data_IF_842068363058
#
_entry.id   IF_842068363058
#
_cell.length_a   1.000
_cell.length_b   1.000
_cell.length_c   1.000
_cell.angle_alpha   90.00
_cell.angle_beta   90.00
_cell.angle_gamma   90.00
#
_symmetry.space_group_name_H-M   'P 1'
#
loop_
_entity.id
_entity.type
_entity.pdbx_description
1 polymer ?
#
# COMPACT_ATOMS: atom_id res chain seq x y z
N UNK A 1 59.68 -8.49 -53.82
CA UNK A 1 59.74 -8.94 -52.50
C UNK A 1 58.41 -8.84 -51.70
N UNK A 2 57.41 -9.49 -51.70
CA UNK A 2 56.23 -9.10 -51.14
C UNK A 2 55.99 -9.74 -49.30
N UNK A 3 55.87 -8.71 -48.62
CA UNK A 3 55.77 -9.22 -47.24
C UNK A 3 54.64 -10.02 -46.79
N UNK A 4 54.25 -11.43 -46.92
CA UNK A 4 53.06 -11.63 -46.54
C UNK A 4 52.90 -11.60 -44.35
N UNK A 5 52.75 -10.48 -44.51
CA UNK A 5 52.20 -10.48 -42.63
C UNK A 5 51.39 -11.69 -42.35
N UNK A 6 51.87 -12.67 -41.47
CA UNK A 6 50.60 -13.51 -40.86
C UNK A 6 49.98 -12.51 -39.98
N UNK A 7 48.54 -12.35 -39.78
CA UNK A 7 47.50 -12.63 -39.15
C UNK A 7 47.16 -12.93 -38.02
N UNK A 8 47.60 -12.22 -36.60
CA UNK A 8 47.53 -12.91 -35.46
C UNK A 8 46.26 -13.15 -35.35
N UNK A 9 46.31 -14.31 -34.49
CA UNK A 9 45.26 -15.30 -34.48
C UNK A 9 43.96 -14.14 -33.46
N UNK A 10 43.00 -13.58 -33.79
CA UNK A 10 42.00 -12.78 -32.72
C UNK A 10 41.77 -13.49 -31.26
N UNK A 11 41.68 -12.86 -30.25
CA UNK A 11 41.69 -13.17 -28.72
C UNK A 11 40.57 -14.05 -28.62
N UNK A 12 40.62 -14.84 -28.04
CA UNK A 12 39.50 -15.83 -27.55
C UNK A 12 38.43 -15.04 -26.91
N UNK A 13 38.85 -13.76 -26.11
CA UNK A 13 37.90 -12.78 -25.54
C UNK A 13 37.38 -12.10 -26.19
N UNK A 14 38.15 -11.54 -27.16
CA UNK A 14 37.08 -10.73 -28.14
C UNK A 14 35.96 -11.61 -29.12
N UNK A 15 36.34 -12.86 -29.58
CA UNK A 15 35.33 -13.79 -30.22
C UNK A 15 34.36 -14.07 -29.14
N UNK A 16 34.48 -14.71 -28.09
CA UNK A 16 33.53 -14.60 -26.95
C UNK A 16 32.35 -13.50 -26.68
N UNK A 17 33.33 -12.15 -26.76
CA UNK A 17 32.08 -11.04 -26.11
C UNK A 17 31.39 -10.54 -27.40
N UNK A 18 32.13 -10.59 -28.85
CA UNK A 18 31.33 -10.54 -30.24
C UNK A 18 30.34 -11.66 -29.99
N UNK A 19 30.22 -12.70 -29.55
CA UNK A 19 29.58 -14.03 -29.80
C UNK A 19 28.33 -13.23 -28.42
N UNK A 20 28.46 -12.97 -27.45
CA UNK A 20 27.52 -12.56 -26.20
C UNK A 20 27.18 -11.33 -25.86
N UNK A 21 27.78 -10.29 -26.71
CA UNK A 21 27.08 -8.73 -26.54
C UNK A 21 25.64 -8.79 -27.27
N UNK A 22 25.19 -9.33 -28.04
CA UNK A 22 23.66 -9.57 -29.00
C UNK A 22 23.06 -10.06 -27.86
N UNK A 23 23.50 -10.99 -26.90
CA UNK A 23 22.27 -11.56 -25.96
C UNK A 23 22.50 -10.47 -24.85
N UNK A 24 23.54 -10.21 -24.46
CA UNK A 24 23.57 -9.27 -23.13
C UNK A 24 23.30 -8.31 -23.87
N UNK A 25 22.88 -7.38 -24.98
CA UNK A 25 21.88 -6.25 -25.24
C UNK A 25 20.13 -6.46 -25.29
N UNK A 26 19.96 -8.07 -25.46
CA UNK A 26 18.59 -8.52 -25.72
C UNK A 26 18.32 -8.78 -24.01
N UNK A 27 19.11 -9.10 -23.68
CA UNK A 27 19.01 -9.27 -21.90
C UNK A 27 18.39 -7.72 -21.60
N UNK A 28 19.10 -7.00 -21.85
CA UNK A 28 18.89 -5.29 -21.42
C UNK A 28 17.78 -4.92 -21.82
N UNK A 29 16.95 -5.50 -22.80
CA UNK A 29 16.10 -4.89 -23.21
C UNK A 29 14.87 -5.96 -22.55
N UNK A 30 15.15 -7.11 -22.38
CA UNK A 30 13.97 -8.12 -21.49
C UNK A 30 13.93 -8.11 -19.65
N UNK A 31 15.01 -7.34 -19.53
CA UNK A 31 15.06 -7.04 -17.73
C UNK A 31 13.94 -6.03 -17.82
N UNK A 32 13.68 -4.70 -18.27
CA UNK A 32 12.68 -3.90 -17.83
C UNK A 32 11.15 -4.37 -18.43
N UNK A 33 11.18 -4.86 -19.48
CA UNK A 33 9.95 -5.58 -19.84
C UNK A 33 8.86 -6.58 -19.12
N UNK A 34 9.95 -7.43 -18.24
CA UNK A 34 9.73 -8.75 -17.22
C UNK A 34 9.23 -7.73 -15.87
N UNK A 35 9.14 -6.73 -15.63
CA UNK A 35 9.40 -5.83 -14.94
C UNK A 35 8.06 -4.82 -14.72
N UNK A 36 7.60 -4.45 -15.98
CA UNK A 36 6.61 -3.50 -16.54
C UNK A 36 5.16 -3.91 -16.10
N UNK A 37 4.68 -5.11 -16.28
CA UNK A 37 3.07 -5.94 -15.68
C UNK A 37 3.00 -5.18 -14.46
N UNK A 38 4.17 -5.34 -13.42
CA UNK A 38 3.76 -5.10 -11.77
C UNK A 38 4.15 -3.82 -11.61
N UNK A 39 4.96 -2.95 -12.52
CA UNK A 39 4.91 -1.76 -12.30
C UNK A 39 3.37 -0.75 -12.54
N UNK A 40 2.96 -1.35 -13.86
CA UNK A 40 1.67 -0.78 -14.30
C UNK A 40 0.55 -1.64 -13.31
N UNK A 41 0.14 -2.14 -12.76
CA UNK A 41 -0.25 -2.85 -11.48
C UNK A 41 -0.37 -2.12 -10.33
N UNK A 42 0.58 -1.91 -9.70
CA UNK A 42 0.98 -0.54 -8.81
C UNK A 42 0.88 0.43 -9.24
N UNK A 43 0.89 1.04 -10.58
CA UNK A 43 0.55 2.60 -11.19
C UNK A 43 -1.31 2.78 -11.16
N UNK A 44 -1.61 1.65 -11.43
CA UNK A 44 -2.98 1.69 -11.64
C UNK A 44 -3.72 1.53 -10.13
N UNK A 45 -3.35 0.77 -9.27
CA UNK A 45 -3.75 0.59 -7.75
C UNK A 45 -3.40 1.90 -7.32
N UNK A 46 -1.95 2.82 -7.16
CA UNK A 46 -2.21 3.82 -6.64
C UNK A 46 -2.71 5.04 -6.98
N UNK A 47 -2.79 5.17 -8.17
CA UNK A 47 -3.93 6.08 -8.94
C UNK A 47 -5.68 6.24 -8.63
N UNK A 48 -6.01 4.68 -8.41
CA UNK A 48 -7.28 3.87 -7.98
C UNK A 48 -7.82 3.98 -9.18
N UNK A 49 -6.96 3.56 -10.30
CA UNK A 49 -7.83 2.51 -11.49
C UNK A 49 -8.46 1.46 -11.36
N UNK A 50 -8.43 0.96 -10.26
CA UNK A 50 -8.41 -0.39 -10.16
C UNK A 50 -9.25 -0.69 -8.68
N UNK A 51 -9.77 0.84 -8.36
CA UNK A 51 -10.52 0.90 -7.27
C UNK A 51 -9.94 1.45 -6.07
N UNK A 52 -10.64 0.77 -4.74
CA UNK A 52 -9.49 1.57 -3.65
C UNK A 52 -8.85 0.83 -3.31
N UNK A 53 -8.64 -0.41 -3.51
CA UNK A 53 -7.38 -1.33 -2.84
C UNK A 53 -8.00 -2.52 -3.41
N UNK A 54 -6.45 -3.31 -2.89
CA UNK A 54 -6.71 -4.64 -3.79
C UNK A 54 -7.59 -5.37 -2.49
N UNK A 55 -8.18 -4.58 -1.38
CA UNK A 55 -9.05 -6.08 -0.65
C UNK A 55 -10.22 -4.42 -0.13
N UNK A 56 -11.69 -4.60 -0.47
CA UNK A 56 -12.53 -3.72 -0.06
C UNK A 56 -12.81 -4.71 1.05
N UNK A 57 -13.15 -4.08 2.09
CA UNK A 57 -13.87 -3.99 3.39
C UNK A 57 -15.33 -3.88 3.30
N UNK A 58 -15.86 -2.98 1.94
CA UNK A 58 -17.14 -2.64 2.05
C UNK A 58 -17.31 -1.28 2.64
N UNK A 59 -19.07 -1.03 2.92
CA UNK A 59 -19.50 0.76 3.38
C UNK A 59 -19.49 0.02 4.51
N UNK A 60 -18.75 1.15 5.87
CA UNK A 60 -18.76 1.31 7.08
C UNK A 60 -19.89 2.37 7.44
N UNK A 61 -20.93 2.45 8.12
CA UNK A 61 -22.08 3.03 8.48
C UNK A 61 -21.28 3.91 9.98
N UNK A 62 -21.49 5.57 10.27
CA UNK A 62 -20.43 5.88 11.31
C UNK A 62 -21.36 6.78 11.35
N UNK A 63 -22.43 6.73 12.59
CA UNK A 63 -23.93 7.53 12.65
C UNK A 63 -24.74 7.96 11.75
N UNK A 64 -24.80 9.39 11.19
CA UNK A 64 -25.83 9.70 10.12
C UNK A 64 -24.29 9.01 8.31
N UNK A 65 -23.50 9.38 8.44
CA UNK A 65 -22.26 9.40 7.76
C UNK A 65 -22.29 7.51 7.13
N UNK A 66 -21.92 7.49 6.02
CA UNK A 66 -20.95 6.12 5.06
C UNK A 66 -19.46 6.63 5.13
N UNK A 67 -18.87 5.26 4.91
CA UNK A 67 -17.69 5.55 3.51
C UNK A 67 -17.08 4.00 3.24
N UNK A 68 -17.10 4.22 2.02
CA UNK A 68 -16.24 2.65 1.89
C UNK A 68 -14.91 2.71 2.10
N UNK A 69 -14.03 1.26 2.72
CA UNK A 69 -12.79 1.46 3.09
C UNK A 69 -11.93 0.27 2.72
N UNK A 70 -11.32 0.44 2.19
CA UNK A 70 -10.22 -0.57 1.59
C UNK A 70 -9.22 -0.50 1.97
N UNK A 71 -8.26 -1.90 2.26
CA UNK A 71 -6.86 -2.18 2.49
C UNK A 71 -6.36 -1.58 1.14
N UNK A 72 -5.20 -1.07 0.92
CA UNK A 72 -4.98 -0.55 0.00
C UNK A 72 -4.11 -2.06 -0.82
N UNK A 73 -3.20 -2.50 -0.20
CA UNK A 73 -2.54 -3.70 -0.59
C UNK A 73 -2.51 -5.08 0.47
N UNK A 74 -3.24 -6.05 0.28
CA UNK A 74 -3.60 -7.03 0.65
C UNK A 74 -1.80 -8.30 0.83
N UNK A 75 -1.51 -7.44 1.94
CA UNK A 75 -0.05 -7.97 2.07
C UNK A 75 0.52 -7.78 3.85
N UNK A 76 1.70 -8.31 4.60
CA UNK A 76 1.77 -7.61 5.64
C UNK A 76 2.17 -5.84 5.74
N UNK A 77 2.07 -4.99 6.73
CA UNK A 77 2.29 -4.11 7.14
C UNK A 77 3.93 -3.99 6.43
N UNK A 78 4.56 -2.70 5.89
CA UNK A 78 5.55 -2.27 5.89
C UNK A 78 6.52 -1.62 6.72
N UNK A 79 7.54 -1.63 7.04
CA UNK A 79 8.41 -1.57 7.88
C UNK A 79 9.07 0.15 7.50
N UNK A 80 8.22 1.23 7.98
CA UNK A 80 9.27 2.60 7.34
C UNK A 80 9.90 3.70 8.33
N UNK A 81 10.60 2.95 8.17
CA UNK A 81 12.14 3.34 9.16
C UNK A 81 11.60 3.31 10.40
N UNK A 82 11.97 4.81 11.05
CA UNK A 82 11.62 5.04 12.63
C UNK A 82 9.93 5.10 12.73
N UNK A 83 9.52 5.39 11.86
CA UNK A 83 8.16 5.26 12.12
C UNK A 83 7.39 3.91 12.49
N UNK A 84 8.21 2.94 12.65
CA UNK A 84 7.71 2.00 12.46
C UNK A 84 7.26 0.98 11.67
N UNK A 85 6.32 0.05 11.53
CA UNK A 85 5.22 -0.79 10.87
C UNK A 85 4.00 0.03 10.67
N UNK A 86 3.92 0.38 8.85
CA UNK A 86 2.66 1.08 8.44
C UNK A 86 1.90 -0.02 7.85
N UNK A 87 0.35 0.64 7.66
CA UNK A 87 -0.64 -0.33 6.59
C UNK A 87 -1.42 1.04 6.38
N UNK A 88 -1.53 0.97 4.64
CA UNK A 88 -2.37 1.96 3.62
C UNK A 88 -3.76 1.49 3.48
N UNK A 89 -4.91 2.10 4.41
CA UNK A 89 -5.98 2.30 3.80
C UNK A 89 -6.65 2.95 3.07
N UNK A 90 -7.58 3.22 2.33
CA UNK A 90 -8.04 4.30 1.22
C UNK A 90 -9.64 3.86 1.34
N UNK A 91 -10.50 5.33 1.61
CA UNK A 91 -11.78 5.46 1.70
C UNK A 91 -12.24 6.45 0.91
N UNK A 92 -13.69 6.13 0.70
CA UNK A 92 -14.66 7.02 -0.24
C UNK A 92 -15.63 7.48 0.87
N UNK A 93 -16.45 8.86 0.89
CA UNK A 93 -17.18 8.89 0.97
C UNK A 93 -18.61 8.54 0.87
N UNK A 94 -19.76 8.59 1.01
CA UNK A 94 -21.40 8.47 0.67
C UNK A 94 -21.56 9.94 0.18
N UNK A 95 -22.44 9.74 -0.91
CA UNK A 95 -22.20 11.19 -2.11
C UNK A 95 -22.70 12.17 -0.71
N UNK A 96 -23.48 12.20 -0.26
CA UNK A 96 -24.11 13.31 0.91
C UNK A 96 -23.23 13.26 1.57
N UNK A 97 -22.06 12.70 2.18
CA UNK A 97 -21.42 12.94 3.29
C UNK A 97 -20.05 13.75 3.10
N UNK A 98 -19.74 13.79 1.60
CA UNK A 98 -18.62 14.68 1.04
C UNK A 98 -19.00 16.38 1.28
N UNK A 99 -20.10 16.90 1.53
CA UNK A 99 -20.03 18.24 1.81
C UNK A 99 -20.26 18.43 3.08
N UNK A 100 -20.75 17.49 4.23
CA UNK A 100 -21.09 17.39 5.36
C UNK A 100 -19.48 16.85 6.65
N UNK A 101 -19.11 16.07 5.77
CA UNK A 101 -18.20 15.95 6.71
C UNK A 101 -16.62 16.70 6.32
N UNK A 102 -16.29 17.16 7.79
CA UNK A 102 -15.17 17.80 7.76
C UNK A 102 -13.80 16.92 7.43
N UNK A 103 -13.69 16.15 8.50
CA UNK A 103 -12.24 15.42 8.71
C UNK A 103 -12.78 13.55 8.96
N UNK A 104 -11.92 12.86 8.55
CA UNK A 104 -12.07 11.07 8.94
C UNK A 104 -10.60 10.68 9.33
N UNK A 105 -11.01 10.19 10.30
CA UNK A 105 -10.00 9.23 11.25
C UNK A 105 -9.41 7.90 11.34
N UNK A 106 -8.59 7.37 11.20
CA UNK A 106 -8.14 6.01 11.31
C UNK A 106 -7.32 5.50 12.44
N UNK A 107 -7.84 4.92 13.42
CA UNK A 107 -6.86 4.04 14.83
C UNK A 107 -7.16 2.43 15.09
N UNK A 108 -6.10 2.41 15.25
CA UNK A 108 -6.13 0.65 16.26
C UNK A 108 -6.46 0.75 17.40
N UNK A 109 -7.98 0.62 18.14
CA UNK A 109 -8.39 0.73 18.94
C UNK A 109 -9.16 1.64 19.35
N UNK A 110 -10.43 1.65 20.33
CA UNK A 110 -11.45 3.19 20.54
C UNK A 110 -10.35 4.64 20.80
N UNK A 111 -10.72 5.28 20.45
CA UNK A 111 -10.19 6.70 20.48
C UNK A 111 -10.89 7.11 21.81
N UNK A 112 -10.00 8.19 22.76
CA UNK A 112 -10.79 8.59 23.66
C UNK A 112 -11.03 9.98 23.69
N UNK A 113 -10.65 10.31 22.44
CA UNK A 113 -11.13 12.00 22.34
C UNK A 113 -10.92 11.94 20.73
N UNK A 114 -10.73 13.56 20.37
CA UNK A 114 -10.46 13.57 18.55
C UNK A 114 -9.32 13.78 18.83
N UNK A 115 -8.52 14.69 19.41
CA UNK A 115 -7.03 14.70 19.51
C UNK A 115 -6.58 13.09 19.32
N UNK A 116 -7.07 12.05 19.49
CA UNK A 116 -6.71 11.00 20.17
C UNK A 116 -7.30 10.24 18.89
N UNK A 117 -8.03 10.25 17.53
CA UNK A 117 -8.61 9.65 16.99
C UNK A 117 -7.89 9.10 16.13
N UNK A 118 -6.40 9.53 15.69
CA UNK A 118 -5.51 8.17 14.85
C UNK A 118 -5.07 9.43 13.85
N UNK A 119 -4.71 8.63 12.88
CA UNK A 119 -4.60 9.24 11.67
C UNK A 119 -5.26 9.86 11.19
N UNK A 120 -5.65 11.00 10.33
CA UNK A 120 -6.37 11.65 9.20
C UNK A 120 -6.09 11.18 7.69
N UNK A 121 -7.35 10.47 7.38
CA UNK A 121 -7.21 10.61 5.71
C UNK A 121 -7.24 11.86 4.79
N UNK A 122 -6.64 11.60 3.97
CA UNK A 122 -6.06 12.74 3.10
C UNK A 122 -6.32 12.87 1.07
N UNK A 123 -6.95 13.70 1.30
CA UNK A 123 -7.26 13.16 -0.36
C UNK A 123 -8.94 14.07 -0.75
N UNK A 124 -8.99 13.65 -1.75
CA UNK A 124 -10.36 14.16 -2.16
C UNK A 124 -11.55 13.19 -1.35
N UNK A 125 -12.64 13.73 -1.44
CA UNK A 125 -13.61 12.93 -0.41
C UNK A 125 -14.15 11.52 -1.59
N UNK A 126 -14.02 11.61 -2.88
CA UNK A 126 -13.76 10.70 -3.60
C UNK A 126 -12.90 9.27 -3.55
N UNK A 127 -11.55 9.74 -2.42
CA UNK A 127 -11.04 7.92 -2.60
C UNK A 127 -9.28 9.51 -1.85
N UNK A 128 -9.49 9.03 -0.39
CA UNK A 128 -8.57 9.55 0.54
C UNK A 128 -8.26 8.30 1.12
N UNK A 129 -6.69 8.44 1.65
CA UNK A 129 -5.59 7.54 1.98
C UNK A 129 -5.24 7.77 3.02
N UNK A 130 -4.98 6.72 4.31
CA UNK A 130 -4.41 6.74 5.47
C UNK A 130 -3.39 5.93 5.77
N UNK A 131 -2.17 6.61 5.94
CA UNK A 131 -1.44 5.23 6.53
C UNK A 131 -1.00 4.90 8.30
N UNK A 132 -1.51 3.80 8.44
CA UNK A 132 -2.45 3.83 9.79
C UNK A 132 -0.99 3.14 10.45
N UNK A 133 -0.12 3.01 11.89
CA UNK A 133 0.57 2.95 12.77
C UNK A 133 0.31 1.27 13.28
N UNK A 134 1.25 0.38 12.79
CA UNK A 134 0.47 -0.58 13.39
C UNK A 134 1.58 -1.33 14.57
N UNK A 135 1.34 -0.83 16.04
CA UNK A 135 1.89 -1.44 17.07
C UNK A 135 2.30 -2.89 16.69
N UNK A 136 3.08 -3.57 17.36
CA UNK A 136 3.65 -4.96 16.99
C UNK A 136 2.67 -5.75 17.86
N UNK A 137 2.63 -5.52 19.58
CA UNK A 137 2.11 -5.63 20.44
C UNK A 137 0.12 -5.49 20.13
N UNK A 138 -0.26 -5.51 18.89
CA UNK A 138 -1.40 -5.32 18.38
C UNK A 138 -2.23 -6.52 18.85
N UNK A 139 -3.41 -6.58 19.76
CA UNK A 139 -4.03 -8.06 20.08
C UNK A 139 -4.80 -8.57 18.82
N UNK A 140 -5.05 -9.46 18.76
CA UNK A 140 -5.59 -10.34 17.72
C UNK A 140 -7.21 -9.92 17.68
N UNK A 141 -8.07 -9.52 18.84
CA UNK A 141 -9.29 -9.05 18.51
C UNK A 141 -9.13 -7.34 18.65
N UNK A 142 -8.08 -6.66 18.34
CA UNK A 142 -8.15 -5.37 18.23
C UNK A 142 -8.72 -5.09 16.50
N UNK A 143 -9.44 -3.55 17.00
CA UNK A 143 -10.64 -3.04 16.12
C UNK A 143 -9.84 -1.83 15.60
N UNK A 144 -10.28 -1.50 14.04
CA UNK A 144 -10.08 -0.49 13.48
C UNK A 144 -11.52 0.58 13.40
N UNK A 145 -10.90 1.38 14.22
CA UNK A 145 -11.96 2.88 14.84
C UNK A 145 -11.68 3.71 13.65
N UNK A 146 -12.95 4.06 13.03
CA UNK A 146 -13.03 4.94 12.29
C UNK A 146 -13.97 6.45 13.03
N UNK A 147 -13.62 7.56 12.99
CA UNK A 147 -13.85 8.97 13.52
C UNK A 147 -14.10 9.43 12.25
N UNK A 148 -15.38 10.00 12.43
CA UNK A 148 -16.00 11.47 11.54
C UNK A 148 -16.57 12.43 11.97
N UNK A 149 -15.71 13.68 11.60
CA UNK A 149 -16.10 15.40 12.59
C UNK A 149 -16.95 16.23 11.07
N UNK A 150 -17.89 16.25 11.38
CA UNK A 150 -18.61 16.97 10.88
C UNK A 150 -18.79 18.50 10.62
N UNK A 151 -18.53 19.70 9.82
CA UNK A 151 -18.41 20.86 9.65
C UNK A 151 -19.19 21.75 10.71
N UNK A 152 -20.18 20.97 11.12
CA UNK A 152 -20.85 21.42 12.34
C UNK A 152 -20.39 20.91 13.39
N UNK A 153 -19.72 20.11 13.51
CA UNK A 153 -19.21 20.15 14.88
C UNK A 153 -19.19 18.86 15.41
N UNK A 154 -20.00 18.19 14.75
CA UNK A 154 -21.01 16.60 15.12
C UNK A 154 -19.52 15.49 15.19
N UNK A 155 -19.71 14.60 15.66
CA UNK A 155 -18.59 13.50 15.44
C UNK A 155 -19.17 11.83 15.83
N UNK A 156 -19.15 11.01 15.40
CA UNK A 156 -19.38 10.11 15.19
C UNK A 156 -18.17 8.69 14.52
N UNK A 157 -18.31 7.90 15.46
CA UNK A 157 -17.58 6.73 15.78
C UNK A 157 -18.15 5.01 15.00
N UNK A 158 -17.38 4.45 15.03
CA UNK A 158 -17.76 2.71 14.21
C UNK A 158 -16.33 2.59 14.16
N UNK A 159 -16.52 0.98 14.50
CA UNK A 159 -15.44 -0.13 14.32
C UNK A 159 -16.07 -1.14 13.63
N UNK A 160 -14.57 -1.29 12.74
CA UNK A 160 -14.05 -2.37 12.08
C UNK A 160 -13.48 -3.64 12.70
N UNK A 161 -14.03 -4.71 12.61
CA UNK A 161 -12.48 -6.11 13.05
C UNK A 161 -11.14 -5.77 12.69
N UNK A 162 -10.19 -5.99 13.11
CA UNK A 162 -8.74 -5.94 12.38
C UNK A 162 -8.76 -7.22 11.54
N UNK A 163 -9.20 -8.04 11.90
CA UNK A 163 -9.05 -9.18 11.07
C UNK A 163 -10.24 -9.42 10.01
N UNK A 164 -11.37 -8.49 10.08
CA UNK A 164 -11.91 -8.22 9.00
C UNK A 164 -11.38 -7.77 8.01
N UNK A 165 -10.98 -6.14 8.61
CA UNK A 165 -10.15 -4.89 7.97
C UNK A 165 -9.04 -5.46 6.83
N UNK A 166 -8.44 -6.04 7.69
CA UNK A 166 -6.72 -6.48 6.84
C UNK A 166 -6.23 -7.96 7.65
N UNK A 167 -6.29 -9.02 7.07
CA UNK A 167 -6.43 -10.33 7.52
C UNK A 167 -4.63 -10.52 7.31
N UNK A 168 -4.15 -10.18 6.59
CA UNK A 168 -2.87 -10.29 5.86
C UNK A 168 -1.91 -9.54 7.09
N UNK A 169 -2.40 -8.33 8.00
CA UNK A 169 -1.83 -7.79 8.73
C UNK A 169 -1.81 -8.65 10.51
N UNK A 170 -3.00 -9.22 10.42
CA UNK A 170 -3.60 -9.99 11.55
C UNK A 170 -2.63 -11.37 11.62
N UNK A 171 -2.51 -12.07 10.49
CA UNK A 171 -1.54 -13.08 10.41
C UNK A 171 -0.35 -12.64 10.26
N UNK A 172 0.42 -11.61 10.07
CA UNK A 172 1.51 -10.90 10.30
C UNK A 172 1.93 -10.75 12.10
N UNK A 173 0.88 -9.83 12.27
CA UNK A 173 1.02 -10.43 14.28
C UNK A 173 0.69 -11.05 14.62
N UNK A 174 0.56 -12.42 14.71
CA UNK A 174 0.12 -13.87 14.83
C UNK A 174 2.09 -14.25 14.83
N UNK A 175 2.41 -14.12 13.45
CA UNK A 175 4.02 -14.42 13.85
C UNK A 175 4.73 -13.39 14.30
N UNK A 176 5.00 -11.98 14.79
CA UNK A 176 5.33 -11.13 15.57
C UNK A 176 5.37 -11.54 16.90
N UNK A 177 3.81 -11.98 17.16
CA UNK A 177 3.81 -12.22 18.64
C UNK A 177 4.34 -13.34 19.21
N UNK A 178 4.42 -14.42 18.53
CA UNK A 178 5.76 -15.70 18.67
C UNK A 178 6.60 -15.50 20.26
N UNK A 179 7.13 -14.23 20.56
CA UNK A 179 7.71 -14.02 21.61
C UNK A 179 6.98 -13.68 22.62
N UNK A 180 6.90 -14.44 23.81
CA UNK A 180 6.59 -14.34 25.45
C UNK A 180 7.33 -12.75 25.78
#
# INVERSE_FOLDING_TARGET
MSLFTADKPGSKLSRFWHKWRFHINVLLLLVPLGFMPKYFADAALFRGDTGLGEREIGEVQVGPWSLRLAELRNEAPTLDGPAGYMKSFNAALCDSCRDQVKATYLRIGKPRSLRAAGVIFFGTPYRMGAMLPIPEKTKADAELWITMEGWDGAMHQASVPLSQASPATLAWLNQQGGKP
#
